data_IF_323557840520
#
_entry.id   IF_323557840520
#
_cell.length_a   1.000
_cell.length_b   1.000
_cell.length_c   1.000
_cell.angle_alpha   90.00
_cell.angle_beta   90.00
_cell.angle_gamma   90.00
#
_symmetry.space_group_name_H-M   'P 1'
#
loop_
_entity.id
_entity.type
_entity.pdbx_description
1 polymer ?
#
# COMPACT_ATOMS: atom_id res chain seq x y z
N UNK A 1 -1.12 30.08 34.77
CA UNK A 1 0.11 29.76 33.48
C UNK A 1 0.01 28.97 32.53
N UNK A 2 0.81 29.56 31.13
CA UNK A 2 0.06 29.53 30.08
C UNK A 2 -0.25 28.18 29.24
N UNK A 3 -0.97 28.34 28.59
CA UNK A 3 -1.29 27.86 27.50
C UNK A 3 -0.25 28.08 26.19
N UNK A 4 0.59 27.36 25.84
CA UNK A 4 1.77 27.56 25.01
C UNK A 4 1.10 27.35 23.45
N UNK A 5 0.74 28.26 22.63
CA UNK A 5 0.68 28.03 21.30
C UNK A 5 1.75 27.45 20.45
N UNK A 6 1.22 26.07 20.15
CA UNK A 6 2.10 25.35 19.02
C UNK A 6 1.51 25.60 17.85
N UNK A 7 2.34 26.88 17.05
CA UNK A 7 2.02 27.22 15.78
C UNK A 7 2.13 26.14 14.49
N UNK A 8 1.39 26.30 13.72
CA UNK A 8 1.46 25.39 12.46
C UNK A 8 2.92 25.31 11.89
N UNK A 9 3.64 23.97 12.40
CA UNK A 9 4.65 23.99 11.55
C UNK A 9 5.02 23.82 9.78
N UNK A 10 5.10 25.08 8.99
CA UNK A 10 5.04 25.34 7.76
C UNK A 10 6.23 24.17 7.28
N UNK A 11 6.13 23.19 7.01
CA UNK A 11 7.05 21.95 7.01
C UNK A 11 6.80 21.08 5.69
N UNK A 12 6.23 21.92 4.88
CA UNK A 12 5.65 20.94 3.53
C UNK A 12 6.14 20.92 2.12
N UNK A 13 7.17 22.01 1.86
CA UNK A 13 7.46 22.34 0.72
C UNK A 13 9.07 21.99 0.55
N UNK A 14 9.79 21.76 1.51
CA UNK A 14 11.65 21.81 1.32
C UNK A 14 12.20 20.31 0.17
N UNK A 15 11.10 19.32 0.20
CA UNK A 15 12.00 18.07 -0.22
C UNK A 15 11.06 17.73 -1.69
N UNK A 16 10.07 18.25 -1.72
CA UNK A 16 9.31 16.78 -3.07
C UNK A 16 9.80 16.87 -3.93
N UNK A 17 10.86 17.34 -3.94
CA UNK A 17 11.21 17.61 -5.94
C UNK A 17 12.66 17.28 -6.19
N UNK A 18 13.31 16.25 -5.20
CA UNK A 18 14.85 16.15 -4.81
C UNK A 18 15.07 15.07 -6.44
N UNK A 19 13.83 13.94 -6.81
CA UNK A 19 14.50 12.85 -7.26
C UNK A 19 14.17 13.13 -8.65
N UNK A 20 13.67 14.74 -9.00
CA UNK A 20 13.45 15.26 -10.72
C UNK A 20 14.80 15.45 -11.21
N UNK A 21 14.73 14.07 -12.43
CA UNK A 21 16.28 14.02 -13.34
C UNK A 21 15.35 13.72 -14.74
N UNK A 22 16.53 13.25 -15.64
CA UNK A 22 16.52 12.84 -16.86
C UNK A 22 16.10 11.59 -17.02
N UNK A 23 15.07 10.96 -16.99
CA UNK A 23 14.99 9.00 -16.73
C UNK A 23 15.17 8.48 -18.27
N UNK A 24 16.60 7.51 -18.51
CA UNK A 24 16.86 6.63 -19.74
C UNK A 24 15.58 6.33 -20.40
N UNK A 25 15.53 6.49 -21.62
CA UNK A 25 14.61 5.98 -22.82
C UNK A 25 13.32 7.07 -22.80
N UNK A 26 11.99 6.48 -23.94
CA UNK A 26 11.13 7.55 -24.20
C UNK A 26 10.06 7.59 -23.74
N UNK A 27 8.91 8.40 -23.86
CA UNK A 27 7.63 8.19 -23.02
C UNK A 27 6.95 7.48 -23.98
N UNK A 28 5.69 6.55 -24.01
CA UNK A 28 5.11 6.15 -24.81
C UNK A 28 3.92 7.28 -25.22
N UNK A 29 3.60 6.93 -26.34
CA UNK A 29 2.83 7.91 -27.69
C UNK A 29 1.67 8.39 -26.54
N UNK A 30 1.28 9.63 -26.20
CA UNK A 30 0.05 10.08 -25.13
C UNK A 30 -1.19 9.40 -25.63
N UNK A 31 -1.75 9.01 -26.85
CA UNK A 31 -2.83 8.11 -27.65
C UNK A 31 -2.95 6.95 -26.71
N UNK A 32 -1.33 5.92 -27.19
CA UNK A 32 -1.38 4.82 -26.21
C UNK A 32 -1.59 4.96 -24.96
N UNK A 33 -1.02 5.78 -23.92
CA UNK A 33 -1.10 6.12 -22.78
C UNK A 33 -2.53 6.51 -22.23
N UNK A 34 -3.47 7.40 -22.90
CA UNK A 34 -4.93 7.67 -23.03
C UNK A 34 -5.65 6.21 -23.10
N UNK A 35 -5.34 5.11 -23.93
CA UNK A 35 -6.20 3.81 -23.96
C UNK A 35 -6.20 3.55 -22.71
N UNK A 36 -4.78 2.97 -22.55
CA UNK A 36 -4.72 2.23 -21.40
C UNK A 36 -5.20 2.87 -20.03
N UNK A 37 -5.19 3.96 -19.79
CA UNK A 37 -5.62 4.49 -18.70
C UNK A 37 -7.49 4.68 -18.86
N UNK A 38 -7.83 4.89 -19.88
CA UNK A 38 -9.21 4.67 -19.94
C UNK A 38 -9.93 3.20 -20.14
N UNK A 39 -8.92 1.93 -20.23
CA UNK A 39 -9.44 0.56 -20.08
C UNK A 39 -9.57 0.04 -18.55
N UNK A 40 -8.33 1.15 -17.86
CA UNK A 40 -8.04 0.86 -16.53
C UNK A 40 -9.12 1.14 -15.63
N UNK A 41 -10.00 2.80 -15.78
CA UNK A 41 -10.86 2.80 -15.76
C UNK A 41 -12.06 2.63 -15.50
N UNK A 42 -12.16 1.94 -16.83
CA UNK A 42 -13.23 1.26 -17.37
C UNK A 42 -13.56 0.02 -16.32
N UNK A 43 -12.27 -0.31 -16.16
CA UNK A 43 -12.08 -1.86 -14.96
C UNK A 43 -12.97 -1.38 -13.28
N UNK A 44 -11.94 -0.23 -13.34
CA UNK A 44 -12.56 0.32 -11.98
C UNK A 44 -13.82 1.06 -11.75
N UNK A 45 -14.91 0.92 -12.84
CA UNK A 45 -15.81 1.51 -12.77
C UNK A 45 -16.58 0.47 -12.56
N UNK A 46 -16.14 -0.54 -12.74
CA UNK A 46 -17.65 -2.04 -12.84
C UNK A 46 -17.23 -2.40 -11.16
N UNK A 47 -16.50 -1.59 -10.39
CA UNK A 47 -16.46 -2.03 -8.82
C UNK A 47 -17.08 -0.78 -7.80
N UNK A 48 -17.36 0.23 -8.89
CA UNK A 48 -18.50 1.21 -8.32
C UNK A 48 -19.42 1.75 -8.79
N UNK A 49 -20.85 1.73 -7.82
CA UNK A 49 -21.95 2.55 -8.52
C UNK A 49 -21.38 3.58 -9.01
N UNK A 50 -22.76 3.79 -10.33
CA UNK A 50 -22.19 5.12 -10.86
C UNK A 50 -22.18 7.01 -9.97
N UNK A 51 -22.75 6.51 -8.93
CA UNK A 51 -22.73 7.68 -7.71
C UNK A 51 -21.71 8.23 -7.15
N UNK A 52 -20.77 7.05 -6.76
CA UNK A 52 -19.59 7.39 -6.27
C UNK A 52 -18.43 7.67 -7.42
N UNK A 53 -18.26 7.10 -8.37
CA UNK A 53 -17.44 7.40 -9.60
C UNK A 53 -16.51 9.24 -9.59
N UNK A 54 -17.36 9.88 -9.12
CA UNK A 54 -16.87 11.68 -8.89
C UNK A 54 -15.70 11.41 -7.83
N UNK A 55 -16.04 10.56 -6.49
CA UNK A 55 -15.34 10.10 -5.41
C UNK A 55 -14.05 9.55 -5.93
N UNK A 56 -13.86 8.50 -6.50
CA UNK A 56 -13.01 7.33 -6.99
C UNK A 56 -12.27 6.85 -7.51
N UNK A 57 -13.32 7.71 -9.00
CA UNK A 57 -12.59 7.12 -10.32
C UNK A 57 -12.03 8.39 -10.97
N UNK A 58 -10.71 8.10 -11.57
CA UNK A 58 -10.28 9.12 -11.60
C UNK A 58 -10.31 9.79 -13.51
N UNK A 59 -10.49 11.37 -13.77
CA UNK A 59 -10.62 11.62 -15.22
C UNK A 59 -9.10 12.03 -15.46
N UNK A 60 -9.50 11.55 -16.94
CA UNK A 60 -7.76 11.42 -17.83
C UNK A 60 -7.58 13.45 -17.76
N UNK A 61 -8.39 14.04 -17.86
CA UNK A 61 -8.03 15.67 -18.23
C UNK A 61 -7.21 16.13 -16.34
N UNK A 62 -7.49 15.22 -15.49
CA UNK A 62 -7.27 15.75 -13.88
C UNK A 62 -5.77 14.82 -13.56
N UNK A 63 -4.95 13.97 -14.32
CA UNK A 63 -4.47 12.86 -14.81
C UNK A 63 -2.82 13.36 -15.25
N UNK A 64 -1.53 13.44 -14.42
CA UNK A 64 -0.38 14.02 -15.26
C UNK A 64 0.54 13.21 -15.21
N UNK A 65 1.15 12.85 -16.09
CA UNK A 65 2.33 11.91 -16.76
C UNK A 65 3.42 12.13 -15.81
N UNK A 66 4.05 10.95 -15.68
CA UNK A 66 5.81 11.11 -14.89
C UNK A 66 6.18 9.38 -15.95
N UNK A 67 7.70 9.96 -15.79
CA UNK A 67 8.18 8.72 -16.13
C UNK A 67 9.14 8.41 -14.54
N UNK A 68 8.83 7.75 -14.05
CA UNK A 68 9.67 6.93 -12.88
C UNK A 68 11.00 5.97 -13.39
N UNK A 69 11.84 6.02 -12.53
CA UNK A 69 13.25 5.04 -12.52
C UNK A 69 12.87 4.65 -11.31
N UNK A 70 13.66 2.92 -11.12
CA UNK A 70 13.00 1.98 -10.04
C UNK A 70 14.89 1.78 -9.74
N UNK A 71 14.72 1.65 -7.93
CA UNK A 71 16.30 1.24 -8.02
C UNK A 71 16.96 -0.21 -8.72
N UNK A 72 16.40 -0.68 -9.52
CA UNK A 72 16.59 -1.83 -10.37
C UNK A 72 16.72 -1.39 -11.91
N UNK A 73 16.52 0.12 -11.82
CA UNK A 73 16.89 0.40 -13.15
C UNK A 73 16.02 0.57 -14.20
N UNK A 74 14.87 -0.24 -14.12
CA UNK A 74 13.79 -0.79 -14.83
C UNK A 74 12.80 1.17 -14.97
N UNK A 75 12.41 1.54 -15.73
CA UNK A 75 11.47 2.55 -16.17
C UNK A 75 9.93 2.35 -16.16
N UNK A 76 9.20 2.98 -15.64
CA UNK A 76 7.92 2.73 -16.02
C UNK A 76 7.00 4.40 -15.81
N UNK A 77 6.00 4.43 -17.10
CA UNK A 77 5.29 5.22 -16.40
C UNK A 77 4.14 5.36 -15.79
N UNK A 78 4.13 6.54 -14.64
CA UNK A 78 3.08 7.17 -13.81
C UNK A 78 1.85 7.91 -14.18
N UNK A 79 0.77 7.50 -13.35
CA UNK A 79 -0.36 9.16 -13.44
C UNK A 79 -0.19 9.87 -11.95
N UNK A 80 -0.40 10.91 -11.92
CA UNK A 80 -0.81 11.51 -10.61
C UNK A 80 -2.05 12.20 -10.57
N UNK A 81 -2.56 12.90 -9.98
CA UNK A 81 -3.53 13.73 -9.64
C UNK A 81 -2.94 15.32 -9.75
N UNK A 82 -2.23 16.31 -11.03
CA UNK A 82 -1.91 17.17 -10.98
C UNK A 82 -0.53 16.92 -11.21
N UNK A 83 -0.03 18.26 -11.59
CA UNK A 83 1.42 18.56 -11.98
C UNK A 83 2.56 18.52 -10.56
N UNK A 84 1.76 18.87 -9.61
CA UNK A 84 2.63 19.43 -8.18
C UNK A 84 2.73 17.74 -6.89
N UNK A 85 1.98 16.91 -7.82
CA UNK A 85 2.08 15.58 -6.81
C UNK A 85 2.80 14.80 -7.68
N UNK A 86 4.04 14.52 -6.69
CA UNK A 86 5.00 14.18 -6.95
C UNK A 86 4.92 12.44 -6.87
N UNK A 87 5.68 11.70 -7.85
CA UNK A 87 5.78 10.03 -7.08
C UNK A 87 6.02 9.40 -6.34
N UNK A 88 7.18 10.28 -5.99
CA UNK A 88 7.72 9.57 -4.31
C UNK A 88 6.65 10.13 -3.54
N UNK A 89 6.12 10.84 -3.27
CA UNK A 89 5.05 11.48 -2.09
C UNK A 89 4.01 10.24 -1.56
N UNK A 90 3.60 9.60 -3.44
CA UNK A 90 2.06 8.06 -3.27
C UNK A 90 2.76 7.16 -2.69
N UNK A 91 1.94 6.66 -1.83
CA UNK A 91 1.27 5.28 -2.01
C UNK A 91 0.95 4.78 -2.90
N UNK A 92 1.41 3.89 -4.02
CA UNK A 92 0.94 3.11 -4.69
C UNK A 92 0.16 1.93 -4.30
N UNK A 93 -1.12 1.09 -5.17
CA UNK A 93 -1.20 -0.22 -4.41
C UNK A 93 -0.18 -0.97 -4.51
N UNK A 94 -0.03 -2.09 -3.36
CA UNK A 94 0.54 -3.61 -3.76
C UNK A 94 -0.35 -4.36 -4.27
N UNK A 95 0.10 -4.82 -5.34
CA UNK A 95 -1.10 -5.61 -6.11
C UNK A 95 -1.57 -7.27 -5.44
N UNK A 96 -0.71 -7.49 -4.48
CA UNK A 96 -0.97 -8.88 -3.56
C UNK A 96 -1.52 -8.73 -2.15
N UNK A 97 -1.28 -8.01 -1.42
CA UNK A 97 -1.73 -7.82 0.07
C UNK A 97 -3.11 -6.79 -0.19
N UNK A 98 -3.05 -5.96 -1.48
CA UNK A 98 -4.46 -5.03 -1.56
C UNK A 98 -3.54 -3.38 -0.59
N UNK A 99 -2.73 -3.81 -0.06
CA UNK A 99 -2.80 -2.78 1.18
C UNK A 99 -1.99 -1.85 0.25
N UNK A 100 -1.82 -0.38 0.81
CA UNK A 100 -0.81 1.11 0.28
C UNK A 100 0.90 0.62 0.57
N UNK A 101 1.63 0.35 -0.53
CA UNK A 101 3.49 0.57 -0.27
C UNK A 101 3.40 1.36 0.05
N UNK A 102 4.62 1.62 0.66
CA UNK A 102 5.38 2.69 1.79
C UNK A 102 5.54 3.70 0.36
N UNK A 103 5.55 5.10 0.90
CA UNK A 103 5.74 6.13 -0.18
C UNK A 103 7.09 6.17 -1.04
N UNK A 104 7.07 6.26 -2.06
CA UNK A 104 8.19 6.45 -2.70
C UNK A 104 8.55 4.79 -3.71
N UNK A 105 7.73 3.68 -3.59
CA UNK A 105 8.04 2.55 -3.92
C UNK A 105 6.73 2.35 -4.80
N UNK A 106 7.19 1.24 -6.01
CA UNK A 106 6.51 0.77 -7.22
C UNK A 106 6.79 -0.15 -7.20
N UNK A 107 5.73 -0.99 -7.72
CA UNK A 107 5.49 -2.45 -8.15
C UNK A 107 6.54 -2.90 -9.84
N UNK A 108 7.49 -3.25 -9.55
CA UNK A 108 8.13 -3.19 -10.57
C UNK A 108 7.37 -5.06 -11.54
N UNK A 109 7.17 -5.19 -13.42
CA UNK A 109 6.40 -6.25 -13.37
C UNK A 109 7.70 -6.75 -14.18
N UNK A 110 9.41 -6.67 -14.32
CA UNK A 110 10.21 -7.08 -14.67
C UNK A 110 10.82 -8.14 -13.69
N UNK A 111 11.01 -9.03 -15.01
CA UNK A 111 11.32 -10.24 -14.31
C UNK A 111 13.56 -10.66 -13.93
N UNK A 112 13.54 -10.08 -12.91
CA UNK A 112 14.68 -9.28 -12.18
C UNK A 112 15.61 -10.74 -11.88
N UNK A 113 15.18 -12.09 -11.94
CA UNK A 113 15.91 -13.46 -12.22
C UNK A 113 15.20 -13.90 -10.91
N UNK A 114 15.48 -15.10 -9.93
CA UNK A 114 15.07 -15.34 -8.78
C UNK A 114 14.87 -14.90 -7.89
N UNK A 115 13.30 -14.64 -7.63
CA UNK A 115 13.39 -13.63 -6.35
C UNK A 115 14.30 -14.18 -5.13
N UNK A 116 14.73 -13.11 -4.92
CA UNK A 116 15.30 -13.81 -3.38
C UNK A 116 14.40 -13.57 -2.11
N UNK A 117 14.35 -14.56 -1.56
CA UNK A 117 13.31 -14.26 -0.32
C UNK A 117 13.64 -13.56 0.89
N UNK A 118 13.11 -12.26 0.58
CA UNK A 118 13.69 -11.16 2.34
C UNK A 118 12.93 -11.78 3.56
N UNK A 119 12.95 -12.63 3.98
CA UNK A 119 12.94 -12.74 5.49
C UNK A 119 12.44 -11.20 5.74
N UNK A 120 11.56 -10.70 6.99
CA UNK A 120 11.60 -9.80 7.43
C UNK A 120 10.51 -9.91 8.84
N UNK A 121 10.83 -9.65 9.95
CA UNK A 121 10.04 -9.46 10.77
C UNK A 121 8.82 -9.27 11.22
N UNK A 122 7.62 -9.62 11.64
CA UNK A 122 6.69 -8.70 11.76
C UNK A 122 6.69 -8.10 12.80
N UNK A 123 6.39 -6.87 12.74
CA UNK A 123 6.64 -5.84 13.52
C UNK A 123 5.17 -5.37 14.02
N UNK A 124 4.18 -5.75 13.88
CA UNK A 124 2.44 -5.53 14.24
C UNK A 124 1.77 -6.51 13.80
N UNK A 125 0.86 -6.87 14.59
CA UNK A 125 -0.32 -7.40 14.80
C UNK A 125 -1.58 -6.85 14.46
N UNK A 126 -2.32 -6.48 12.86
CA UNK A 126 -3.09 -5.15 12.38
C UNK A 126 -4.51 -6.03 12.98
N UNK A 127 -5.43 -6.67 12.19
CA UNK A 127 -6.49 -7.15 12.06
C UNK A 127 -6.95 -8.82 12.32
N UNK A 128 -7.48 -9.27 12.60
CA UNK A 128 -7.58 -10.96 12.61
C UNK A 128 -9.03 -11.01 12.29
N UNK A 129 -9.29 -11.58 11.06
CA UNK A 129 -10.26 -12.51 10.63
C UNK A 129 -10.33 -13.96 10.90
N UNK A 130 -11.42 -14.64 11.72
CA UNK A 130 -11.71 -15.65 11.48
C UNK A 130 -12.27 -16.38 10.05
N UNK A 131 -11.92 -17.09 9.43
CA UNK A 131 -12.67 -18.13 8.72
C UNK A 131 -12.67 -19.40 8.85
N UNK A 132 -13.98 -19.97 8.68
CA UNK A 132 -14.11 -21.26 8.87
C UNK A 132 -14.18 -21.90 7.65
N UNK A 133 -13.86 -23.24 7.64
CA UNK A 133 -13.54 -24.47 6.62
C UNK A 133 -14.13 -25.25 6.94
N UNK A 134 -15.12 -25.91 5.21
CA UNK A 134 -15.76 -27.76 5.72
C UNK A 134 -14.15 -28.35 6.22
N UNK A 135 -14.83 -29.47 6.44
CA UNK A 135 -13.79 -30.67 6.79
C UNK A 135 -12.78 -30.93 5.68
N UNK A 136 -12.02 -31.32 5.19
CA UNK A 136 -10.70 -31.47 4.49
C UNK A 136 -11.56 -32.59 3.82
N UNK A 137 -11.04 -33.27 2.70
CA UNK A 137 -11.49 -34.54 1.82
C UNK A 137 -10.99 -35.33 2.53
N UNK A 138 -11.41 -36.56 2.10
CA UNK A 138 -11.01 -37.95 2.48
C UNK A 138 -9.26 -37.98 1.76
N UNK A 139 -9.36 -37.74 0.25
CA UNK A 139 -8.61 -38.03 -0.67
C UNK A 139 -7.90 -37.01 -1.15
N UNK A 140 -6.90 -36.55 -1.10
CA UNK A 140 -5.37 -35.44 -1.66
C UNK A 140 -6.81 -35.14 -3.06
N UNK A 141 -6.61 -33.87 -2.91
CA UNK A 141 -6.79 -33.18 -4.18
C UNK A 141 -5.99 -32.65 -4.58
N UNK A 142 -4.59 -32.58 -4.69
CA UNK A 142 -3.50 -32.47 -4.73
C UNK A 142 -2.28 -33.76 -5.32
N UNK A 143 -1.95 -33.50 -6.80
CA UNK A 143 -1.28 -34.35 -7.33
C UNK A 143 0.21 -35.33 -6.65
N UNK A 144 0.58 -34.20 -5.94
CA UNK A 144 1.94 -34.14 -5.41
C UNK A 144 1.81 -34.90 -4.02
N UNK A 145 0.80 -35.03 -4.14
CA UNK A 145 0.70 -35.27 -2.26
C UNK A 145 -0.19 -37.08 -2.08
N UNK A 146 0.42 -37.80 -1.04
CA UNK A 146 0.11 -38.93 -1.24
C UNK A 146 -0.76 -39.17 0.08
N UNK A 147 -1.61 -39.90 -0.18
CA UNK A 147 -2.74 -40.06 0.83
C UNK A 147 -2.46 -40.46 2.65
N UNK A 148 -1.31 -41.01 2.55
CA UNK A 148 -0.65 -41.63 3.87
C UNK A 148 -0.50 -40.19 4.43
N UNK A 149 0.48 -39.34 3.77
CA UNK A 149 0.86 -37.89 4.06
C UNK A 149 -0.41 -36.85 4.47
N UNK A 150 -0.99 -36.84 2.78
CA UNK A 150 -2.33 -36.21 3.56
C UNK A 150 -3.09 -36.24 4.71
N UNK A 151 -3.61 -37.64 5.14
CA UNK A 151 -3.93 -38.41 6.39
C UNK A 151 -3.35 -37.72 7.43
N UNK A 152 -2.14 -37.29 7.02
CA UNK A 152 -1.40 -36.99 8.64
C UNK A 152 -1.56 -35.17 9.02
N UNK A 153 -1.89 -34.88 7.87
CA UNK A 153 -2.31 -33.53 7.92
C UNK A 153 -3.99 -32.76 8.15
N UNK A 154 -4.37 -33.93 7.27
CA UNK A 154 -5.91 -33.21 6.85
C UNK A 154 -6.80 -33.17 8.17
N UNK A 155 -7.32 -32.08 8.61
CA UNK A 155 -8.79 -31.88 9.05
C UNK A 155 -10.10 -32.74 8.99
N UNK A 156 -10.23 -33.75 9.64
CA UNK A 156 -11.75 -34.46 9.03
C UNK A 156 -12.91 -33.85 9.53
N UNK A 157 -13.13 -32.97 10.24
CA UNK A 157 -13.65 -31.68 11.08
C UNK A 157 -14.07 -30.66 10.13
N UNK A 158 -14.90 -29.79 10.32
CA UNK A 158 -15.06 -28.87 10.27
C UNK A 158 -14.28 -27.92 11.30
N UNK A 159 -13.42 -26.53 10.88
CA UNK A 159 -12.26 -25.92 11.50
C UNK A 159 -12.69 -24.76 11.21
N UNK A 160 -11.78 -24.00 12.01
CA UNK A 160 -11.83 -22.44 12.10
C UNK A 160 -10.14 -22.07 12.02
N UNK A 161 -10.04 -20.86 11.37
CA UNK A 161 -8.58 -20.33 11.95
C UNK A 161 -8.63 -19.45 11.68
N UNK A 162 -7.37 -18.51 12.68
CA UNK A 162 -7.57 -17.00 12.27
C UNK A 162 -6.62 -16.48 11.79
N UNK A 163 -6.63 -15.58 10.57
CA UNK A 163 -5.82 -14.43 10.09
C UNK A 163 -5.43 -13.51 9.82
N UNK A 164 -4.33 -13.15 10.50
CA UNK A 164 -4.07 -12.23 11.19
C UNK A 164 -3.16 -11.47 9.62
N UNK A 165 -3.98 -9.91 9.46
CA UNK A 165 -2.84 -9.38 8.97
C UNK A 165 -1.91 -9.03 9.84
N UNK A 166 -0.48 -8.52 8.97
CA UNK A 166 0.45 -8.43 9.95
C UNK A 166 1.58 -7.61 9.11
N UNK A 167 2.15 -6.32 9.83
CA UNK A 167 3.14 -5.69 8.89
C UNK A 167 4.28 -6.00 9.83
N UNK A 168 5.10 -5.73 8.00
CA UNK A 168 6.53 -6.67 8.35
C UNK A 168 7.29 -5.32 8.68
N UNK A 169 9.06 -5.28 8.69
CA UNK A 169 9.93 -4.50 9.16
C UNK A 169 9.50 -4.00 8.09
N UNK A 170 9.71 -4.51 6.83
CA UNK A 170 10.03 -3.65 5.37
C UNK A 170 9.00 -2.33 5.26
N UNK A 171 7.82 -2.36 6.41
CA UNK A 171 6.62 -1.75 5.86
C UNK A 171 5.51 -2.06 5.07
N UNK A 172 5.62 -3.51 4.45
CA UNK A 172 4.60 -4.21 3.75
C UNK A 172 3.85 -5.18 4.56
N UNK A 173 2.52 -5.73 3.79
CA UNK A 173 1.45 -6.33 5.06
C UNK A 173 1.59 -7.80 4.44
N UNK A 174 1.67 -8.73 5.26
CA UNK A 174 1.24 -10.19 4.72
C UNK A 174 0.23 -11.13 5.87
N UNK A 175 -0.19 -12.24 5.38
CA UNK A 175 -1.01 -13.15 6.15
C UNK A 175 -0.42 -13.91 6.82
N UNK A 176 -0.99 -14.45 8.12
CA UNK A 176 0.24 -15.41 9.21
C UNK A 176 -1.60 -15.87 9.28
N UNK A 177 -1.80 -17.60 9.49
CA UNK A 177 -2.44 -18.18 9.96
C UNK A 177 -1.87 -18.61 11.09
N UNK A 178 -3.24 -18.57 12.63
CA UNK A 178 -2.78 -19.10 13.88
C UNK A 178 -4.39 -20.09 14.12
N UNK A 179 -3.68 -20.22 15.33
CA UNK A 179 -5.13 -21.12 16.22
C UNK A 179 -6.00 -20.03 16.36
N UNK A 180 -7.38 -20.31 16.64
CA UNK A 180 -8.22 -18.95 16.79
C UNK A 180 -8.31 -18.67 18.79
N UNK A 181 -7.60 -18.91 19.26
CA UNK A 181 -7.57 -19.17 20.26
C UNK A 181 -6.03 -18.09 20.28
N UNK A 182 -5.41 -18.42 20.16
CA UNK A 182 -4.25 -17.49 20.02
C UNK A 182 -4.31 -15.99 19.93
N UNK A 183 -3.74 -15.38 20.50
CA UNK A 183 -3.47 -13.91 20.35
C UNK A 183 -1.55 -13.26 20.37
N UNK A 184 -1.54 -12.47 20.10
CA UNK A 184 0.19 -11.79 19.72
C UNK A 184 0.49 -12.01 21.50
N UNK A 185 -0.18 -11.57 22.27
CA UNK A 185 0.26 -11.44 23.76
C UNK A 185 1.21 -12.70 24.54
N UNK A 186 0.12 -14.21 24.01
CA UNK A 186 0.64 -15.46 23.96
C UNK A 186 1.99 -15.83 23.58
N UNK A 187 2.63 -15.31 23.01
CA UNK A 187 3.92 -15.24 21.91
C UNK A 187 3.74 -16.49 21.65
N UNK A 188 4.61 -16.99 20.64
CA UNK A 188 4.90 -18.47 20.07
C UNK A 188 4.90 -19.46 21.00
N UNK A 189 4.24 -20.48 20.40
CA UNK A 189 4.42 -22.30 21.02
C UNK A 189 6.26 -22.53 20.01
N UNK A 190 6.55 -22.87 21.58
CA UNK A 190 7.93 -23.25 21.58
C UNK A 190 7.74 -25.11 21.27
N UNK A 191 8.83 -25.82 20.39
CA UNK A 191 9.05 -27.18 20.06
C UNK A 191 10.00 -27.59 21.41
N UNK A 192 9.70 -29.04 22.22
CA UNK A 192 10.68 -29.12 23.13
C UNK A 192 12.06 -29.52 22.66
N UNK A 193 13.05 -29.49 23.71
CA UNK A 193 14.40 -29.11 23.59
C UNK A 193 14.35 -30.63 22.63
N UNK A 194 14.29 -31.86 23.18
CA UNK A 194 14.01 -33.43 22.60
C UNK A 194 13.72 -33.23 21.23
N UNK A 195 12.74 -32.85 20.79
CA UNK A 195 12.10 -32.92 19.30
C UNK A 195 12.63 -31.90 18.36
N UNK A 196 13.31 -30.68 18.96
CA UNK A 196 14.14 -29.54 17.91
C UNK A 196 15.51 -30.56 18.27
N UNK A 197 15.63 -31.36 18.82
CA UNK A 197 17.05 -32.09 18.35
C UNK A 197 16.76 -33.33 17.19
N UNK A 198 15.68 -33.87 17.31
CA UNK A 198 15.04 -34.80 16.14
C UNK A 198 14.60 -33.93 14.91
N UNK A 199 14.10 -32.82 15.10
CA UNK A 199 14.07 -32.23 13.82
C UNK A 199 15.04 -31.57 12.85
N UNK A 200 16.25 -31.14 14.03
CA UNK A 200 17.35 -30.21 13.19
C UNK A 200 18.22 -31.50 12.21
N UNK A 201 17.97 -33.03 13.03
CA UNK A 201 18.70 -34.32 12.59
C UNK A 201 18.09 -34.76 11.28
N UNK A 202 16.57 -34.52 11.45
CA UNK A 202 15.62 -35.09 10.30
C UNK A 202 15.81 -34.16 8.84
N UNK A 203 16.32 -32.98 9.29
CA UNK A 203 16.18 -31.61 8.16
C UNK A 203 18.26 -31.87 7.74
N UNK A 204 19.16 -32.28 8.12
CA UNK A 204 20.13 -32.15 8.25
C UNK A 204 20.34 -34.07 7.11
N UNK A 205 20.02 -34.73 7.94
CA UNK A 205 19.63 -36.19 6.89
C UNK A 205 18.83 -35.71 5.46
N UNK A 206 18.04 -35.30 5.49
CA UNK A 206 17.09 -34.88 4.36
C UNK A 206 17.97 -33.92 3.64
N UNK A 207 18.60 -33.13 3.97
CA UNK A 207 19.88 -31.88 2.99
C UNK A 207 21.53 -32.91 3.12
N UNK A 208 21.62 -33.73 3.52
CA UNK A 208 22.52 -34.64 2.89
C UNK A 208 22.16 -36.01 1.74
N UNK A 209 20.78 -36.13 1.54
CA UNK A 209 20.74 -36.92 0.29
C UNK A 209 21.11 -36.29 -0.95
N UNK A 210 21.83 -37.44 -1.58
CA UNK A 210 22.58 -36.93 -3.21
C UNK A 210 21.45 -36.83 -3.73
N UNK A 211 20.83 -35.52 -4.98
CA UNK A 211 19.90 -35.11 -5.56
C UNK A 211 18.82 -34.62 -5.39
N UNK A 212 18.77 -33.55 -3.95
CA UNK A 212 18.10 -32.95 -4.00
C UNK A 212 18.27 -31.66 -4.45
N UNK A 213 18.15 -31.55 -5.77
CA UNK A 213 18.39 -30.24 -6.22
C UNK A 213 16.77 -28.93 -5.73
N UNK A 214 16.51 -29.29 -5.12
CA UNK A 214 15.03 -28.19 -4.16
C UNK A 214 15.62 -27.49 -3.00
N UNK A 215 17.12 -27.76 -2.60
CA UNK A 215 17.58 -27.37 -1.38
C UNK A 215 19.24 -27.13 -1.44
N UNK A 216 20.08 -26.22 -2.05
CA UNK A 216 20.87 -26.00 -2.48
C UNK A 216 21.41 -25.56 -1.06
N UNK A 217 23.26 -25.98 -0.88
CA UNK A 217 23.75 -26.00 0.36
C UNK A 217 23.37 -24.75 0.62
N UNK A 218 23.58 -23.54 0.07
CA UNK A 218 23.21 -22.27 0.77
C UNK A 218 22.58 -21.44 -0.48
N UNK A 219 21.84 -20.79 0.46
CA UNK A 219 20.56 -20.29 0.09
C UNK A 219 19.91 -19.81 1.31
N UNK A 220 19.18 -18.91 0.96
CA UNK A 220 18.34 -18.07 2.48
C UNK A 220 16.91 -19.29 2.81
N UNK A 221 16.33 -20.08 2.32
CA UNK A 221 15.61 -21.03 2.55
C UNK A 221 16.17 -22.14 3.73
N UNK A 222 17.84 -22.51 3.71
CA UNK A 222 18.24 -22.94 3.94
C UNK A 222 18.62 -22.22 5.87
N UNK A 223 19.08 -21.45 5.23
CA UNK A 223 19.70 -20.30 6.70
C UNK A 223 18.53 -20.25 7.50
N UNK A 224 17.13 -19.74 6.61
CA UNK A 224 16.03 -19.61 7.98
C UNK A 224 15.54 -20.55 8.28
N UNK A 225 15.46 -21.88 8.17
CA UNK A 225 15.17 -23.33 8.65
C UNK A 225 15.94 -23.74 9.34
N UNK A 226 17.46 -23.07 9.58
CA UNK A 226 18.43 -23.50 10.66
C UNK A 226 18.16 -22.41 11.66
N UNK A 227 17.80 -21.34 11.05
CA UNK A 227 17.67 -20.13 12.19
C UNK A 227 16.09 -20.55 12.91
N UNK A 228 14.81 -20.77 12.29
CA UNK A 228 13.50 -21.42 13.31
C UNK A 228 14.04 -22.59 13.93
N UNK A 229 14.95 -23.34 13.73
CA UNK A 229 15.49 -24.54 14.57
C UNK A 229 16.30 -24.14 15.78
N UNK A 230 17.07 -23.32 15.60
CA UNK A 230 17.86 -22.50 16.46
C UNK A 230 16.57 -21.76 18.09
N UNK A 231 15.71 -21.04 17.28
CA UNK A 231 14.47 -20.83 17.93
C UNK A 231 13.47 -21.71 18.53
N UNK A 232 13.69 -22.84 18.60
CA UNK A 232 13.05 -23.79 18.70
C UNK A 232 11.91 -23.95 17.98
N UNK A 233 11.68 -23.70 16.53
CA UNK A 233 10.68 -24.00 15.57
C UNK A 233 9.37 -22.99 16.44
N UNK A 234 9.37 -21.43 16.65
CA UNK A 234 7.65 -20.97 16.95
C UNK A 234 7.07 -20.87 15.84
N UNK A 235 5.73 -20.92 16.73
CA UNK A 235 4.51 -21.30 15.66
C UNK A 235 3.66 -20.20 16.44
N UNK A 236 2.76 -18.85 15.78
CA UNK A 236 3.45 -18.68 14.58
C UNK A 236 5.00 -18.34 14.73
N UNK A 237 5.90 -18.16 13.12
CA UNK A 237 7.06 -17.69 13.25
C UNK A 237 7.31 -16.47 13.13
N UNK A 238 8.24 -15.49 13.73
CA UNK A 238 8.54 -14.28 14.46
C UNK A 238 8.86 -13.27 12.91
N UNK A 239 8.97 -14.33 11.19
CA UNK A 239 9.45 -13.57 10.52
C UNK A 239 8.33 -14.13 9.34
N UNK A 240 8.15 -13.84 8.29
CA UNK A 240 7.76 -14.28 7.28
C UNK A 240 8.71 -13.69 5.72
N UNK A 241 8.57 -14.34 4.76
CA UNK A 241 9.15 -14.07 3.58
C UNK A 241 8.50 -13.18 2.70
N UNK A 242 8.63 -12.37 2.51
CA UNK A 242 8.09 -10.81 1.85
C UNK A 242 8.19 -10.84 0.53
N UNK A 243 7.17 -11.38 -0.01
CA UNK A 243 6.95 -11.16 -1.75
C UNK A 243 6.78 -10.32 -2.02
N UNK A 244 6.20 -8.83 -1.92
CA UNK A 244 6.36 -7.92 -2.14
C UNK A 244 7.54 -7.27 -1.99
N UNK A 245 8.29 -7.23 -1.07
CA UNK A 245 9.83 -7.06 -1.62
C UNK A 245 10.49 -7.36 -2.65
N UNK A 246 10.25 -8.55 -2.73
CA UNK A 246 10.99 -9.05 -4.48
C UNK A 246 10.53 -8.77 -5.21
N UNK A 247 9.42 -7.65 -5.81
CA UNK A 247 8.95 -7.10 -6.90
C UNK A 247 8.69 -5.72 -7.04
N UNK A 248 8.74 -5.30 -5.51
CA UNK A 248 8.51 -3.42 -5.20
C UNK A 248 9.98 -3.12 -5.25
N UNK A 249 10.10 -1.68 -5.99
CA UNK A 249 11.46 -1.36 -5.58
C UNK A 249 11.12 0.19 -5.49
N UNK A 250 12.05 0.98 -4.85
CA UNK A 250 12.33 2.47 -4.54
C UNK A 250 12.48 3.00 -5.73
N UNK A 251 11.41 4.15 -5.88
CA UNK A 251 11.77 5.43 -7.07
C UNK A 251 12.72 6.18 -6.75
N UNK A 252 13.99 6.21 -7.75
CA UNK A 252 15.17 6.98 -7.69
C UNK A 252 15.26 8.17 -8.77
N UNK A 253 14.26 8.36 -9.20
CA UNK A 253 14.45 9.17 -10.10
C UNK A 253 12.73 9.34 -10.93
N UNK A 254 12.33 10.98 -11.10
CA UNK A 254 11.11 10.94 -12.19
C UNK A 254 11.17 12.17 -13.16
N UNK A 255 10.46 11.91 -14.09
CA UNK A 255 11.06 13.00 -14.97
C UNK A 255 9.32 13.53 -15.34
N UNK A 256 9.25 15.04 -15.79
CA UNK A 256 7.64 15.69 -15.96
C UNK A 256 7.33 14.74 -17.72
N UNK A 257 6.49 14.57 -18.21
CA UNK A 257 5.82 14.39 -19.19
C UNK A 257 5.38 15.18 -20.24
N UNK A 258 4.20 15.76 -18.72
CA UNK A 258 3.11 16.32 -19.03
C UNK A 258 1.46 15.71 -18.81
N UNK A 259 0.32 16.74 -19.24
CA UNK A 259 -0.93 15.99 -19.13
C UNK A 259 -1.20 14.94 -19.84
N UNK A 260 -2.05 13.98 -19.32
CA UNK A 260 -2.55 12.84 -20.30
C UNK A 260 -3.51 13.35 -21.41
N UNK A 261 -4.46 14.81 -20.78
CA UNK A 261 -5.25 14.75 -21.88
C UNK A 261 -4.21 16.39 -22.08
N UNK A 262 -4.32 16.77 -23.54
CA UNK A 262 -3.44 17.95 -23.82
C UNK A 262 -4.78 19.40 -23.00
N UNK A 263 -4.64 19.86 -22.18
CA UNK A 263 -5.77 20.88 -21.75
C UNK A 263 -5.29 21.87 -22.71
N UNK A 264 -6.44 22.40 -23.64
CA UNK A 264 -6.64 23.61 -24.27
C UNK A 264 -6.30 24.51 -23.37
N UNK A 265 -5.84 25.18 -23.49
CA UNK A 265 -5.00 26.65 -22.58
C UNK A 265 -6.17 27.47 -22.63
N UNK A 266 -7.20 27.26 -21.54
CA UNK A 266 -8.12 28.23 -21.19
C UNK A 266 -7.07 29.31 -21.06
N UNK A 267 -7.44 30.59 -21.77
CA UNK A 267 -6.73 31.50 -21.69
C UNK A 267 -7.14 32.63 -20.52
N UNK A 268 -6.13 32.16 -19.84
CA UNK A 268 -6.19 33.20 -18.39
C UNK A 268 -7.46 34.31 -18.24
N UNK A 269 -8.59 33.72 -17.78
CA UNK A 269 -9.73 34.54 -17.57
C UNK A 269 -9.03 35.67 -17.05
N UNK A 270 -10.26 37.03 -17.83
CA UNK A 270 -9.55 38.26 -17.55
C UNK A 270 -9.37 38.29 -16.18
N UNK A 271 -8.49 38.82 -15.48
CA UNK A 271 -8.15 38.77 -13.93
C UNK A 271 -9.35 39.67 -13.79
N UNK A 272 -10.77 39.24 -12.59
CA UNK A 272 -11.18 40.08 -12.23
C UNK A 272 -10.92 41.17 -12.00
N UNK A 273 -11.82 42.77 -12.25
CA UNK A 273 -11.07 43.83 -12.13
C UNK A 273 -11.46 44.31 -10.27
N UNK A 274 -10.24 44.49 -9.94
CA UNK A 274 -10.40 44.57 -8.05
C UNK A 274 -10.96 45.78 -8.14
N UNK A 275 -11.39 46.70 -8.79
CA UNK A 275 -12.17 47.45 -8.59
C UNK A 275 -13.80 47.37 -8.18
N UNK A 276 -14.07 46.18 -9.18
CA UNK A 276 -15.58 45.52 -9.26
C UNK A 276 -15.88 44.93 -7.38
N UNK A 277 -15.09 44.54 -7.59
CA UNK A 277 -14.71 43.53 -6.24
C UNK A 277 -14.92 44.58 -5.02
N UNK A 278 -14.06 45.51 -5.24
CA UNK A 278 -13.78 46.87 -4.00
C UNK A 278 -15.13 47.23 -3.83
N UNK A 279 -16.10 48.22 -4.61
CA UNK A 279 -17.14 48.77 -4.69
C UNK A 279 -18.34 47.66 -3.93
N UNK A 280 -18.36 46.42 -4.50
CA UNK A 280 -19.39 45.49 -3.80
C UNK A 280 -18.87 45.03 -2.64
N UNK A 281 -17.53 45.28 -2.22
CA UNK A 281 -17.64 44.91 -1.30
C UNK A 281 -17.75 46.33 -0.20
N UNK A 282 -17.24 47.37 -0.42
CA UNK A 282 -17.86 48.58 0.25
C UNK A 282 -19.40 48.88 0.65
N UNK A 283 -20.17 48.41 -0.56
CA UNK A 283 -21.59 48.51 -0.44
C UNK A 283 -21.88 47.02 0.49
N UNK A 284 -21.54 46.42 0.36
CA UNK A 284 -21.60 45.02 1.48
C UNK A 284 -21.27 45.63 2.57
N UNK A 285 -20.35 46.34 2.89
CA UNK A 285 -19.97 46.87 4.66
C UNK A 285 -20.87 47.90 4.74
N UNK A 286 -21.41 48.78 4.41
CA UNK A 286 -22.19 49.88 4.57
C UNK A 286 -23.78 49.80 4.90
N UNK A 287 -24.13 48.59 4.08
CA UNK A 287 -25.68 48.02 3.91
C UNK A 287 -26.03 47.14 5.17
N UNK A 288 -24.40 46.30 5.74
CA UNK A 288 -24.26 46.20 7.47
C UNK A 288 -24.49 46.71 8.47
N UNK A 289 -23.57 48.03 8.16
CA UNK A 289 -23.24 48.88 9.02
C UNK A 289 -24.51 49.35 9.81
N UNK A 290 -25.41 49.65 8.31
CA UNK A 290 -26.68 50.46 8.05
C UNK A 290 -27.92 49.86 9.02
N UNK A 291 -27.72 47.96 9.00
CA UNK A 291 -28.30 47.02 9.91
C UNK A 291 -28.10 47.03 10.85
N UNK A 292 -26.93 47.41 11.20
CA UNK A 292 -26.33 47.52 12.76
C UNK A 292 -27.32 49.04 13.60
N UNK A 293 -27.04 49.61 12.97
CA UNK A 293 -27.51 51.22 13.31
C UNK A 293 -29.27 50.99 13.26
N UNK A 294 -30.07 50.42 12.06
CA UNK A 294 -31.33 49.70 12.44
C UNK A 294 -31.41 48.79 13.78
N UNK A 295 -30.91 48.04 14.09
CA UNK A 295 -30.77 46.95 14.92
C UNK A 295 -30.63 47.46 16.37
N UNK A 296 -29.60 48.28 17.17
CA UNK A 296 -29.68 49.35 17.83
C UNK A 296 -30.54 50.13 17.91
N UNK A 297 -30.63 50.94 16.89
CA UNK A 297 -32.28 51.69 17.12
C UNK A 297 -33.56 50.93 17.67
N UNK A 298 -33.63 49.26 17.68
CA UNK A 298 -34.79 48.99 17.75
C UNK A 298 -34.11 48.44 19.45
N UNK A 299 -32.72 48.36 20.00
CA UNK A 299 -32.68 47.78 21.23
C UNK A 299 -32.56 49.11 22.46
N UNK A 300 -32.47 50.35 21.86
CA UNK A 300 -32.85 51.86 22.24
C UNK A 300 -34.03 51.77 22.64
N UNK A 301 -35.13 51.53 21.35
CA UNK A 301 -36.50 51.71 21.90
C UNK A 301 -37.09 50.79 21.72
N UNK A 302 -37.36 49.68 22.60
CA UNK A 302 -38.42 48.55 23.20
C UNK A 302 -39.67 48.84 23.86
N UNK A 303 -40.22 49.62 22.83
CA UNK A 303 -41.89 50.00 23.79
C UNK A 303 -42.60 50.98 22.58
N UNK A 304 -42.82 50.14 20.96
CA UNK A 304 -43.68 50.14 20.07
C UNK A 304 -43.35 48.48 19.35
N UNK A 305 -43.41 47.15 19.90
CA UNK A 305 -44.19 46.51 19.43
C UNK A 305 -45.91 46.34 19.57
#
# INVERSE_FOLDING_TARGET
MSAADTAPVDDQTRESARLLKRVPGRARPQKEALREFEEGVAQLRQHYDPVFWPLFVPEAKNMFRWRVELECGCTHEVYTHGEDKYPDDRRFPDLISQCRLPSGEFWCTTDHGPAQKPYRDIVEWVDRKVTEFPADPVEPEYDWMDAEDWAKIRKPKPHSSAFWRVKLSCGHYEQVCTDVDWKPEDGPKLVSEERIVEIRRDFEESWAAADNPGWPEKGFERDHIRKMIDLRWPRPEPERDCFTCTQVRRITGYQRIGWLVTRTRTRPAPRPSTNLDREKIEARLAAAEAEVQRLRKQLDNPGNA
#
